data_IF_568811697398
#
_entry.id   IF_568811697398
#
_cell.length_a   1.000
_cell.length_b   1.000
_cell.length_c   1.000
_cell.angle_alpha   90.00
_cell.angle_beta   90.00
_cell.angle_gamma   90.00
#
_symmetry.space_group_name_H-M   'P 1'
#
loop_
_entity.id
_entity.type
_entity.pdbx_description
1 polymer ?
#
# COMPACT_ATOMS: atom_id res chain seq x y z
N UNK A 1 -28.44 -9.40 32.19
CA UNK A 1 -27.28 -9.10 31.79
C UNK A 1 -27.31 -9.29 30.62
N UNK A 2 -27.41 -7.91 29.12
CA UNK A 2 -27.01 -7.97 28.03
C UNK A 2 -25.54 -8.01 27.37
N UNK A 3 -25.15 -9.37 26.62
CA UNK A 3 -23.74 -9.77 26.32
C UNK A 3 -23.32 -7.76 25.65
N UNK A 4 -22.14 -7.82 26.20
CA UNK A 4 -21.72 -6.06 25.04
C UNK A 4 -21.08 -7.22 24.43
N UNK A 5 -21.36 -6.86 23.11
CA UNK A 5 -21.19 -7.38 21.70
C UNK A 5 -19.82 -6.01 21.11
N UNK A 6 -18.79 -6.36 21.06
CA UNK A 6 -17.56 -5.55 20.98
C UNK A 6 -17.30 -5.20 19.55
N UNK A 7 -17.31 -4.59 18.58
CA UNK A 7 -16.95 -4.23 17.38
C UNK A 7 -15.58 -3.55 17.44
N UNK A 8 -14.30 -4.43 16.97
CA UNK A 8 -13.35 -3.58 16.85
C UNK A 8 -13.27 -3.24 15.05
N UNK A 9 -12.66 -1.97 14.93
CA UNK A 9 -12.43 -1.83 13.36
C UNK A 9 -11.52 -1.52 13.45
N UNK A 10 -10.38 -2.17 12.09
CA UNK A 10 -9.04 -2.03 12.06
C UNK A 10 -8.98 -1.45 10.56
N UNK A 11 -8.17 -0.53 10.48
CA UNK A 11 -7.96 0.31 9.20
C UNK A 11 -6.63 0.21 8.81
N UNK A 12 -5.89 -0.22 8.01
CA UNK A 12 -4.93 -0.26 7.97
C UNK A 12 -4.53 0.40 6.01
N UNK A 13 -3.63 1.16 5.85
CA UNK A 13 -3.30 1.80 4.72
C UNK A 13 -1.49 1.19 4.58
N UNK A 14 -1.34 1.12 2.95
CA UNK A 14 -0.12 1.01 2.79
C UNK A 14 0.58 1.73 2.51
N UNK A 15 1.92 2.05 2.70
CA UNK A 15 2.71 3.40 2.44
C UNK A 15 3.31 2.92 1.07
N UNK A 16 3.01 3.81 0.00
CA UNK A 16 3.14 4.27 -0.90
C UNK A 16 3.57 2.95 -1.64
N UNK A 17 2.16 2.42 -1.83
CA UNK A 17 1.71 0.83 -2.02
C UNK A 17 2.49 0.18 -3.33
N UNK A 18 2.03 1.28 -4.59
CA UNK A 18 2.47 0.82 -5.78
C UNK A 18 4.11 0.72 -6.42
N UNK A 19 4.97 2.08 -5.28
CA UNK A 19 5.92 2.75 -5.42
C UNK A 19 6.91 1.12 -4.72
N UNK A 20 6.37 1.07 -3.55
CA UNK A 20 7.05 -0.38 -2.48
C UNK A 20 6.70 -1.98 -3.56
N UNK A 21 5.84 -2.09 -4.14
CA UNK A 21 5.92 -3.26 -4.48
C UNK A 21 6.69 -3.15 -5.61
N UNK A 22 7.08 -2.35 -6.38
CA UNK A 22 7.95 -1.93 -7.83
C UNK A 22 9.44 -1.84 -7.44
N UNK A 23 9.66 -1.60 -5.92
CA UNK A 23 10.96 -1.18 -5.22
C UNK A 23 11.38 -2.88 -5.14
N UNK A 24 10.54 -4.07 -4.58
CA UNK A 24 9.95 -5.00 -4.05
C UNK A 24 11.03 -5.94 -5.30
N UNK A 25 10.35 -5.97 -6.92
CA UNK A 25 10.51 -6.63 -8.15
C UNK A 25 11.34 -6.02 -8.90
N UNK A 26 11.76 -4.85 -8.49
CA UNK A 26 12.72 -4.28 -9.23
C UNK A 26 14.02 -3.81 -8.08
N UNK A 27 14.73 -4.16 -7.28
CA UNK A 27 15.68 -3.75 -6.47
C UNK A 27 16.25 -3.01 -6.51
N UNK A 28 16.90 -2.52 -7.79
CA UNK A 28 17.68 -1.32 -8.62
C UNK A 28 16.45 -0.14 -8.65
N UNK A 29 15.60 -0.39 -8.30
CA UNK A 29 15.08 1.45 -7.53
C UNK A 29 15.13 1.53 -6.35
N UNK A 30 15.35 0.20 -5.24
CA UNK A 30 15.73 0.81 -3.67
C UNK A 30 16.63 2.29 -3.88
N UNK A 31 16.21 3.15 -2.87
CA UNK A 31 16.68 4.39 -2.61
C UNK A 31 17.31 5.19 -3.35
N UNK A 32 16.47 5.81 -4.44
CA UNK A 32 16.39 6.40 -5.56
C UNK A 32 14.81 7.08 -5.89
N UNK A 33 14.60 8.14 -6.06
CA UNK A 33 13.12 8.74 -6.29
C UNK A 33 12.60 7.91 -7.11
N UNK A 34 11.60 7.61 -6.68
CA UNK A 34 10.31 6.74 -8.16
C UNK A 34 8.68 7.03 -7.77
N UNK A 35 8.17 7.22 -9.25
CA UNK A 35 7.31 7.41 -9.40
C UNK A 35 6.58 6.20 -9.87
N UNK A 36 5.05 5.80 -9.80
CA UNK A 36 4.32 4.78 -10.76
C UNK A 36 3.00 5.49 -11.61
N UNK A 37 2.98 5.44 -12.64
CA UNK A 37 1.64 6.07 -13.36
C UNK A 37 1.50 4.96 -14.43
N UNK A 38 0.23 5.15 -14.74
CA UNK A 38 -0.78 4.40 -16.12
C UNK A 38 -0.21 5.14 -17.00
N UNK A 39 -0.65 3.78 -17.92
CA UNK A 39 -0.29 4.36 -19.43
C UNK A 39 -1.48 5.23 -20.09
N UNK A 40 -0.99 6.81 -20.48
CA UNK A 40 -2.18 7.55 -21.02
C UNK A 40 -2.61 7.24 -22.31
N UNK A 41 -2.33 6.05 -22.50
CA UNK A 41 -2.87 5.55 -24.10
C UNK A 41 -4.06 4.43 -23.67
N UNK A 42 -3.65 4.04 -22.35
CA UNK A 42 -4.99 2.72 -21.86
C UNK A 42 -6.31 3.46 -21.13
#
# INVERSE_FOLDING_TARGET
MTPHIWRYILHADLDAFYASVEQMDNPQYKGRPLVVGGSPEE
#
